data_IF_395597429124
#
_entry.id   IF_395597429124
#
_cell.length_a   1.000
_cell.length_b   1.000
_cell.length_c   1.000
_cell.angle_alpha   90.00
_cell.angle_beta   90.00
_cell.angle_gamma   90.00
#
_symmetry.space_group_name_H-M   'P 1'
#
loop_
_entity.id
_entity.type
_entity.pdbx_description
1 polymer ?
#
# COMPACT_ATOMS: atom_id res chain seq x y z
N UNK A 1 3.93 52.45 11.71
CA UNK A 1 5.12 52.08 11.24
C UNK A 1 5.67 51.35 12.07
N UNK A 2 6.60 50.61 10.89
CA UNK A 2 7.29 49.25 11.29
C UNK A 2 8.42 49.46 12.70
N UNK A 3 8.57 48.48 13.00
CA UNK A 3 9.89 47.35 12.83
C UNK A 3 9.95 46.52 13.80
N UNK A 4 9.08 45.07 13.38
CA UNK A 4 10.31 43.95 13.23
C UNK A 4 11.53 43.81 13.78
N UNK A 5 11.88 42.72 14.95
CA UNK A 5 13.05 41.99 15.09
C UNK A 5 12.90 41.05 15.13
N UNK A 6 13.69 40.47 14.01
CA UNK A 6 13.88 39.07 13.74
C UNK A 6 14.46 38.08 15.21
N UNK A 7 13.75 36.95 14.99
CA UNK A 7 14.57 35.93 15.81
C UNK A 7 14.93 34.88 15.18
N UNK A 8 15.92 34.76 14.03
CA UNK A 8 16.53 33.40 13.44
C UNK A 8 16.64 32.02 14.18
N UNK A 9 15.21 31.33 14.09
CA UNK A 9 15.30 30.14 14.27
C UNK A 9 15.17 28.94 13.63
N UNK A 10 15.80 28.08 12.67
CA UNK A 10 15.42 27.48 12.24
C UNK A 10 14.95 26.14 12.85
N UNK A 11 13.83 26.09 12.48
CA UNK A 11 13.37 24.24 12.97
C UNK A 11 12.61 24.56 11.14
N UNK A 12 12.73 23.80 10.76
CA UNK A 12 11.84 22.80 9.28
C UNK A 12 11.01 21.65 9.91
N UNK A 13 10.21 22.38 10.96
CA UNK A 13 8.70 21.65 11.12
C UNK A 13 7.76 21.32 9.42
N UNK A 14 8.48 20.95 8.64
CA UNK A 14 7.27 20.14 8.04
C UNK A 14 6.34 19.23 8.22
N UNK A 15 5.05 20.25 8.02
CA UNK A 15 4.54 19.45 8.60
C UNK A 15 3.76 18.47 7.49
N UNK A 16 4.44 17.07 7.77
CA UNK A 16 3.78 15.92 6.94
C UNK A 16 2.39 16.52 6.69
N UNK A 17 1.64 16.78 5.65
CA UNK A 17 0.58 16.82 5.54
C UNK A 17 0.16 14.95 5.29
N UNK A 18 -0.22 14.57 6.25
CA UNK A 18 -0.76 13.50 6.43
C UNK A 18 -2.14 13.88 5.18
N UNK A 19 -1.98 13.49 4.02
CA UNK A 19 -3.10 13.41 3.24
C UNK A 19 -4.21 12.40 3.73
N UNK A 20 -5.58 12.91 4.29
CA UNK A 20 -6.57 12.01 4.83
C UNK A 20 -6.87 12.23 3.81
N UNK A 21 -7.19 11.89 2.25
CA UNK A 21 -7.70 11.76 1.56
C UNK A 21 -8.66 10.22 1.33
N UNK A 22 -10.00 10.71 2.30
CA UNK A 22 -10.82 9.79 2.12
C UNK A 22 -11.66 9.25 0.58
N UNK A 23 -10.64 8.69 0.28
CA UNK A 23 -10.83 7.89 -1.26
C UNK A 23 -10.93 6.85 -1.03
N UNK A 24 -11.68 6.18 -1.76
CA UNK A 24 -11.80 4.26 -1.35
C UNK A 24 -10.39 4.23 -1.39
N UNK A 25 -9.57 3.01 -0.08
CA UNK A 25 -8.42 2.41 -0.08
C UNK A 25 -8.33 2.02 -0.92
N UNK A 26 -7.16 2.31 -1.87
CA UNK A 26 -6.54 1.92 -3.41
C UNK A 26 -6.28 0.27 -2.38
N UNK A 27 -5.88 -0.36 -3.75
CA UNK A 27 -5.41 -1.97 -3.56
C UNK A 27 -4.26 -2.17 -2.94
N UNK A 28 -3.02 -1.11 -3.43
CA UNK A 28 -1.91 -1.05 -2.53
C UNK A 28 -1.92 -0.43 -1.16
N UNK A 29 -2.77 0.38 -0.79
CA UNK A 29 -2.80 0.99 0.59
C UNK A 29 -3.79 -0.05 1.17
N UNK A 30 -4.60 -0.83 0.47
CA UNK A 30 -5.20 -2.14 1.88
C UNK A 30 -4.20 -3.16 1.81
N UNK A 31 -3.52 -3.05 0.46
CA UNK A 31 -1.77 -4.42 0.44
C UNK A 31 -1.56 -3.88 1.57
N UNK A 32 -0.68 -2.89 2.00
CA UNK A 32 0.13 -2.05 2.44
C UNK A 32 0.13 -2.31 3.95
N UNK A 33 -1.41 -1.91 4.44
CA UNK A 33 -2.00 -1.44 6.05
C UNK A 33 -1.95 -3.04 6.62
N UNK A 34 -2.03 -4.18 5.71
CA UNK A 34 -2.31 -5.79 5.79
C UNK A 34 -0.86 -5.87 5.90
N UNK A 35 0.02 -5.81 5.75
CA UNK A 35 1.55 -6.16 5.62
C UNK A 35 2.22 -5.71 6.79
N UNK A 36 2.04 -3.90 7.01
CA UNK A 36 2.44 -3.33 7.97
C UNK A 36 1.50 -3.41 9.07
N UNK A 37 0.31 -3.68 9.19
CA UNK A 37 -0.21 -3.75 10.81
C UNK A 37 -0.25 -5.39 11.10
N UNK A 38 -0.33 -6.51 10.53
CA UNK A 38 -0.24 -7.73 10.78
C UNK A 38 1.12 -8.23 10.56
N UNK A 39 2.20 -8.33 9.30
CA UNK A 39 3.22 -8.37 9.73
C UNK A 39 4.81 -7.98 10.55
N UNK A 40 4.13 -7.12 10.35
CA UNK A 40 5.46 -6.20 11.74
C UNK A 40 5.70 -7.37 12.66
N UNK A 41 7.45 -7.50 12.43
CA UNK A 41 7.95 -8.77 13.28
C UNK A 41 7.90 -10.29 12.84
N UNK A 42 7.40 -10.29 11.72
CA UNK A 42 7.10 -11.64 10.94
C UNK A 42 8.09 -11.64 10.31
N UNK A 43 8.47 -13.48 9.47
CA UNK A 43 9.14 -13.60 8.68
C UNK A 43 9.33 -13.00 7.17
N UNK A 44 7.53 -12.75 6.98
CA UNK A 44 6.89 -11.77 5.52
C UNK A 44 7.67 -10.68 5.47
N UNK A 45 8.85 -10.91 4.60
CA UNK A 45 9.07 -9.17 4.14
C UNK A 45 8.20 -8.61 3.01
N UNK A 46 7.58 -7.35 3.40
CA UNK A 46 7.04 -6.62 2.88
C UNK A 46 7.62 -5.34 2.25
N UNK A 47 7.86 -4.47 0.59
CA UNK A 47 8.77 -3.61 0.88
C UNK A 47 7.17 -2.63 0.23
N UNK A 48 6.50 -1.54 0.56
CA UNK A 48 5.67 -0.99 -0.39
C UNK A 48 5.99 -0.08 -1.31
N UNK A 49 5.54 -0.86 -2.38
CA UNK A 49 6.27 0.15 -3.77
C UNK A 49 5.40 1.50 -4.05
N UNK A 50 5.51 2.31 -4.02
CA UNK A 50 5.19 3.99 -4.08
C UNK A 50 4.57 4.06 -5.82
N UNK A 51 5.18 3.06 -6.86
CA UNK A 51 4.43 3.36 -8.05
C UNK A 51 3.11 2.11 -8.34
N UNK A 52 2.80 1.77 -6.93
CA UNK A 52 1.81 0.61 -7.34
C UNK A 52 0.41 1.35 -7.85
N UNK A 53 0.11 2.13 -7.28
CA UNK A 53 -0.90 2.49 -7.74
C UNK A 53 -1.01 2.91 -9.08
N UNK A 54 -0.19 3.68 -9.77
CA UNK A 54 -0.02 4.50 -11.25
C UNK A 54 0.28 2.60 -11.96
N UNK A 55 0.92 1.33 -11.77
CA UNK A 55 1.23 0.36 -12.47
C UNK A 55 -0.63 -0.46 -12.66
N UNK A 56 -1.64 -0.35 -11.27
CA UNK A 56 -2.72 -0.82 -10.88
C UNK A 56 -3.24 -0.10 -12.36
N UNK A 57 -3.41 1.82 -12.12
CA UNK A 57 -4.46 2.13 -13.19
C UNK A 57 -4.59 1.66 -14.60
N UNK A 58 -3.10 1.44 -15.17
CA UNK A 58 -2.82 0.64 -16.63
C UNK A 58 -3.45 -0.79 -16.89
N UNK A 59 -3.68 -1.42 -15.39
CA UNK A 59 -3.93 -2.35 -15.57
C UNK A 59 -5.99 -2.75 -16.17
N UNK A 60 -5.92 -3.37 -17.08
CA UNK A 60 -7.82 -4.12 -17.29
C UNK A 60 -8.44 -4.48 -16.52
N UNK A 61 -9.89 -4.46 -15.99
CA UNK A 61 -10.89 -4.81 -15.26
C UNK A 61 -10.76 -6.11 -14.73
N UNK A 62 -10.32 -6.61 -15.63
CA UNK A 62 -9.80 -8.60 -15.13
C UNK A 62 -8.79 -8.85 -14.30
N UNK A 63 -7.97 -7.90 -14.64
CA UNK A 63 -6.83 -7.79 -13.92
C UNK A 63 -6.66 -6.88 -12.63
N UNK A 64 -7.62 -6.19 -12.11
CA UNK A 64 -7.95 -5.21 -11.53
C UNK A 64 -8.72 -6.52 -10.48
N UNK A 65 -9.81 -7.13 -10.77
CA UNK A 65 -10.38 -8.16 -9.90
C UNK A 65 -9.48 -9.01 -9.63
N UNK A 66 -8.74 -9.59 -9.99
CA UNK A 66 -7.30 -10.42 -9.46
C UNK A 66 -6.88 -10.10 -8.32
N UNK A 67 -6.19 -8.74 -8.33
CA UNK A 67 -5.46 -8.30 -7.36
C UNK A 67 -6.35 -7.94 -6.44
N UNK A 68 -7.66 -7.23 -6.79
CA UNK A 68 -9.08 -7.51 -5.39
C UNK A 68 -9.27 -8.88 -4.55
N UNK A 69 -9.36 -10.03 -5.30
CA UNK A 69 -9.43 -10.75 -5.11
C UNK A 69 -8.17 -11.50 -4.14
N UNK A 70 -7.37 -11.04 -4.14
CA UNK A 70 -5.41 -11.74 -3.26
C UNK A 70 -5.69 -10.49 -2.38
N UNK A 71 -6.07 -9.63 -2.52
CA UNK A 71 -5.64 -8.39 -1.22
C UNK A 71 -6.84 -8.65 -0.47
N UNK A 72 -8.37 -9.03 -0.87
CA UNK A 72 -9.04 -9.50 -0.11
C UNK A 72 -9.45 -11.00 0.29
N UNK A 73 -8.06 -11.55 0.20
CA UNK A 73 -7.94 -13.29 0.27
C UNK A 73 -7.19 -12.55 1.60
N UNK A 74 -6.37 -11.83 1.55
CA UNK A 74 -5.34 -11.48 2.65
C UNK A 74 -6.06 -11.03 4.11
N UNK A 75 -6.83 -9.71 3.49
CA UNK A 75 -7.40 -9.43 4.62
C UNK A 75 -8.50 -10.25 5.51
N UNK A 76 -9.45 -11.12 4.66
CA UNK A 76 -9.50 -12.24 5.12
C UNK A 76 -9.65 -12.88 6.03
N UNK A 77 -7.92 -13.53 5.82
CA UNK A 77 -7.16 -14.49 6.14
C UNK A 77 -6.46 -14.25 7.34
N UNK A 78 -6.79 -12.76 7.70
CA UNK A 78 -6.64 -11.49 8.76
C UNK A 78 -5.04 -12.31 9.86
N UNK A 79 -4.09 -13.01 9.17
CA UNK A 79 -3.15 -13.59 10.01
C UNK A 79 -1.73 -13.25 8.81
N UNK A 80 -0.82 -12.87 9.33
CA UNK A 80 0.41 -13.01 8.38
C UNK A 80 1.04 -14.36 8.40
N UNK A 81 1.37 -15.18 7.83
CA UNK A 81 2.02 -16.01 7.36
C UNK A 81 2.53 -16.23 5.67
N UNK A 82 3.52 -16.52 5.66
CA UNK A 82 3.92 -17.37 4.01
C UNK A 82 3.45 -18.47 3.69
N UNK A 83 2.57 -19.14 4.60
CA UNK A 83 1.49 -20.22 4.26
C UNK A 83 0.23 -19.49 3.68
N UNK A 84 -0.23 -18.36 4.74
CA UNK A 84 -1.37 -17.66 3.76
C UNK A 84 -1.21 -16.90 2.77
N UNK A 85 0.22 -16.49 2.62
CA UNK A 85 0.37 -15.41 1.51
C UNK A 85 0.10 -16.17 0.25
N UNK A 86 1.07 -16.92 0.88
CA UNK A 86 1.08 -18.53 -0.83
C UNK A 86 -0.32 -19.21 -0.78
N UNK A 87 -1.16 -19.42 -0.12
CA UNK A 87 -2.61 -19.91 -0.72
C UNK A 87 -3.32 -18.92 -1.54
N UNK A 88 -2.62 -17.55 -0.91
CA UNK A 88 -3.69 -16.55 -1.66
C UNK A 88 -3.27 -16.02 -3.21
N UNK A 89 -2.00 -16.42 -3.37
CA UNK A 89 -1.21 -16.29 -4.44
C UNK A 89 -1.57 -17.13 -5.30
N UNK A 90 -1.45 -18.83 -4.79
CA UNK A 90 -1.84 -19.56 -5.49
C UNK A 90 -3.15 -19.53 -6.13
N UNK A 91 -4.66 -19.27 -5.66
CA UNK A 91 -5.70 -18.84 -5.92
C UNK A 91 -5.63 -17.84 -6.69
N UNK A 92 -4.64 -16.64 -6.78
CA UNK A 92 -4.90 -15.29 -7.54
C UNK A 92 -3.46 -15.31 -8.13
N UNK A 93 -3.37 -15.88 -8.68
CA UNK A 93 -1.53 -15.67 -9.20
C UNK A 93 -1.27 -14.24 -9.77
N UNK A 94 -2.60 -13.92 -10.34
CA UNK A 94 -2.23 -12.45 -11.03
C UNK A 94 -2.31 -11.41 -10.43
N UNK A 95 -2.68 -11.76 -9.26
CA UNK A 95 -2.98 -10.63 -8.09
C UNK A 95 -1.99 -10.05 -7.05
N UNK A 96 -0.83 -10.70 -7.13
CA UNK A 96 0.28 -11.02 -6.10
C UNK A 96 1.11 -9.49 -6.22
N UNK A 97 1.82 -9.39 -7.50
CA UNK A 97 2.57 -7.88 -7.49
C UNK A 97 1.74 -6.80 -7.56
N UNK A 98 0.29 -6.35 -7.60
CA UNK A 98 -0.16 -5.76 -7.69
C UNK A 98 0.36 -4.68 -8.80
N UNK A 99 0.76 -5.78 -9.93
CA UNK A 99 1.18 -4.89 -11.44
C UNK A 99 0.57 -5.99 -12.43
N UNK A 100 0.31 -5.38 -13.85
CA UNK A 100 -0.43 -5.67 -15.05
C UNK A 100 1.26 -6.87 -15.66
N UNK A 101 1.39 -7.80 -15.60
CA UNK A 101 2.16 -8.64 -16.60
C UNK A 101 1.63 -8.12 -18.32
N UNK A 102 2.91 -7.24 -18.47
CA UNK A 102 3.15 -6.83 -19.86
C UNK A 102 2.72 -8.14 -20.63
N UNK A 103 2.07 -8.08 -20.93
CA UNK A 103 1.48 -8.92 -22.37
C UNK A 103 3.17 -8.77 -23.88
#
# INVERSE_FOLDING_TARGET
>A
MVLTRSVTGLAFVSLLFVATSGCAAGLCERKTKFFSGRCAGSEVVYTPDPSCEAKIEACTAAQKAQMEAYVSCLERANICSLAVVGQCAEQHPGGVNLSCPND
#
